data_IF_550595380069
#
_entry.id   IF_550595380069
#
_cell.length_a   1.000
_cell.length_b   1.000
_cell.length_c   1.000
_cell.angle_alpha   90.00
_cell.angle_beta   90.00
_cell.angle_gamma   90.00
#
_symmetry.space_group_name_H-M   'P 1'
#
loop_
_entity.id
_entity.type
_entity.pdbx_description
1 polymer ?
#
# COMPACT_ATOMS: atom_id res chain seq x y z
N UNK A 1 30.63 4.67 48.53
CA UNK A 1 29.52 3.25 47.87
C UNK A 1 28.71 3.72 48.15
N UNK A 2 28.50 5.11 48.62
CA UNK A 2 26.95 5.78 48.20
C UNK A 2 26.54 6.74 46.37
N UNK A 3 27.32 6.69 45.91
CA UNK A 3 27.59 7.34 44.85
C UNK A 3 27.35 6.64 43.38
N UNK A 4 27.65 5.56 43.74
CA UNK A 4 27.48 4.33 42.95
C UNK A 4 26.49 3.84 42.29
N UNK A 5 25.06 4.13 43.64
CA UNK A 5 24.19 3.66 43.46
C UNK A 5 22.74 4.92 43.06
N UNK A 6 23.35 6.08 42.76
CA UNK A 6 23.10 7.50 42.18
C UNK A 6 23.22 7.46 40.53
N UNK A 7 24.11 6.62 40.39
CA UNK A 7 24.09 6.60 39.04
C UNK A 7 23.45 5.58 37.94
N UNK A 8 22.69 5.06 38.80
CA UNK A 8 22.10 3.51 37.90
C UNK A 8 20.30 4.12 37.62
N UNK A 9 19.84 5.44 37.64
CA UNK A 9 18.94 6.16 37.25
C UNK A 9 18.58 6.89 36.01
N UNK A 10 19.93 6.24 34.87
CA UNK A 10 19.67 6.55 33.66
C UNK A 10 18.20 6.00 33.31
N UNK A 11 17.50 7.26 33.00
CA UNK A 11 16.59 7.29 32.48
C UNK A 11 16.51 6.61 31.06
N UNK A 12 16.47 5.17 30.77
CA UNK A 12 16.42 4.29 29.51
C UNK A 12 15.73 4.81 28.52
N UNK A 13 15.82 5.93 27.69
CA UNK A 13 14.90 6.24 26.70
C UNK A 13 15.35 5.24 25.63
N UNK A 14 15.49 4.19 26.00
CA UNK A 14 15.70 3.04 24.72
C UNK A 14 13.91 3.25 24.61
N UNK A 15 13.93 2.77 23.14
CA UNK A 15 12.97 2.72 22.51
C UNK A 15 11.77 1.46 23.23
N UNK A 16 12.69 0.05 22.74
CA UNK A 16 11.86 -0.77 24.11
C UNK A 16 11.64 -0.60 24.94
N UNK A 17 12.56 0.27 26.01
CA UNK A 17 11.99 0.70 27.29
C UNK A 17 10.59 1.93 27.45
N UNK A 18 11.17 2.49 26.56
CA UNK A 18 9.54 3.47 26.19
C UNK A 18 8.03 2.97 25.98
N UNK A 19 8.13 1.71 25.32
CA UNK A 19 7.46 1.08 24.30
C UNK A 19 6.68 0.30 25.65
N UNK A 20 7.49 -0.08 26.34
CA UNK A 20 7.43 -1.21 27.73
C UNK A 20 6.35 -0.74 29.05
N UNK A 21 6.64 1.00 28.86
CA UNK A 21 6.20 1.67 30.12
C UNK A 21 5.06 2.35 29.79
N UNK A 22 4.77 2.28 28.33
CA UNK A 22 3.65 3.25 27.72
C UNK A 22 2.31 2.78 28.45
N UNK A 23 1.45 3.61 28.43
CA UNK A 23 -0.05 3.34 28.34
C UNK A 23 -0.70 2.28 27.28
N UNK A 24 -1.49 1.37 27.67
CA UNK A 24 -2.01 0.53 27.10
C UNK A 24 -2.57 0.98 25.56
N UNK A 25 -3.35 2.19 26.18
CA UNK A 25 -3.60 3.18 24.65
C UNK A 25 -2.71 4.02 23.68
N UNK A 26 -1.50 3.84 24.44
CA UNK A 26 -0.42 4.21 23.25
C UNK A 26 0.13 2.60 23.23
N UNK A 27 0.61 2.29 23.48
CA UNK A 27 0.60 0.87 23.25
C UNK A 27 -0.52 0.86 21.66
N UNK A 28 -1.29 0.48 22.04
CA UNK A 28 -2.25 -0.08 21.01
C UNK A 28 -1.84 0.80 20.00
N UNK A 29 -2.29 2.04 19.67
CA UNK A 29 -2.17 3.00 18.71
C UNK A 29 -0.83 2.62 18.11
N UNK A 30 0.44 2.46 18.45
CA UNK A 30 1.98 2.04 17.91
C UNK A 30 1.76 1.04 17.34
N UNK A 31 1.64 -0.31 17.98
CA UNK A 31 0.84 -1.73 16.79
C UNK A 31 0.28 -1.29 15.78
N UNK A 32 -0.84 -0.63 16.21
CA UNK A 32 -1.17 0.00 14.52
C UNK A 32 -1.07 0.34 13.52
N UNK A 33 -0.08 1.67 14.07
CA UNK A 33 1.11 2.28 13.07
C UNK A 33 2.10 1.05 12.71
N UNK A 34 2.26 0.56 13.17
CA UNK A 34 3.61 -0.29 12.55
C UNK A 34 3.22 -1.59 11.95
N UNK A 35 2.06 -2.34 12.19
CA UNK A 35 1.58 -3.19 11.10
C UNK A 35 1.11 -2.61 10.46
N UNK A 36 0.22 -0.92 10.16
CA UNK A 36 0.00 -0.50 8.89
C UNK A 36 1.31 -0.07 8.59
N UNK A 37 2.31 0.17 9.04
CA UNK A 37 3.22 0.34 8.07
C UNK A 37 3.98 -0.93 7.19
N UNK A 38 4.36 -1.84 7.87
CA UNK A 38 4.89 -3.05 7.80
C UNK A 38 3.54 -3.90 6.30
N UNK A 39 2.62 -3.91 6.27
CA UNK A 39 1.57 -4.10 5.49
C UNK A 39 1.59 -2.88 4.10
N UNK A 40 1.71 -1.59 4.38
CA UNK A 40 2.30 -0.58 3.13
C UNK A 40 3.45 -1.28 2.71
N UNK A 41 4.26 -1.23 2.74
CA UNK A 41 5.67 -2.14 2.33
C UNK A 41 5.28 -3.04 1.50
N UNK A 42 4.97 -4.21 2.21
CA UNK A 42 4.49 -5.39 1.82
C UNK A 42 3.78 -5.07 0.11
N UNK A 43 2.56 -3.81 0.13
CA UNK A 43 1.94 -4.15 -0.91
C UNK A 43 2.70 -3.07 -1.59
N UNK A 44 3.86 -2.42 -1.57
CA UNK A 44 4.48 -1.31 -2.64
C UNK A 44 5.18 -2.26 -3.60
N UNK A 45 6.20 -3.06 -2.74
CA UNK A 45 7.39 -4.28 -3.22
C UNK A 45 6.24 -4.63 -4.23
N UNK A 46 4.97 -6.07 -3.77
CA UNK A 46 3.53 -6.11 -4.53
C UNK A 46 3.92 -5.63 -6.25
N UNK A 47 2.78 -3.99 -5.51
CA UNK A 47 2.55 -3.27 -6.97
C UNK A 47 4.06 -3.16 -7.64
N UNK A 48 5.15 -2.67 -7.21
CA UNK A 48 6.51 -2.01 -7.96
C UNK A 48 6.87 -3.50 -8.83
N UNK A 49 6.86 -4.80 -8.13
CA UNK A 49 6.92 -6.20 -9.31
C UNK A 49 5.84 -6.10 -10.48
N UNK A 50 5.09 -6.22 -9.76
CA UNK A 50 3.79 -6.55 -10.79
C UNK A 50 3.76 -5.33 -11.65
N UNK A 51 3.99 -4.11 -11.49
CA UNK A 51 4.14 -3.42 -12.67
C UNK A 51 5.03 -3.45 -13.60
N UNK A 52 6.25 -4.19 -13.27
CA UNK A 52 7.53 -4.39 -13.50
C UNK A 52 7.14 -5.00 -14.57
N UNK A 53 6.65 -6.59 -14.43
CA UNK A 53 6.42 -7.61 -15.27
C UNK A 53 5.14 -7.21 -16.28
N UNK A 54 3.84 -6.68 -15.86
CA UNK A 54 3.45 -5.88 -17.17
C UNK A 54 4.15 -5.03 -18.15
N UNK A 55 4.99 -4.01 -17.71
CA UNK A 55 5.49 -3.38 -18.59
C UNK A 55 6.66 -3.92 -19.27
N UNK A 56 7.51 -5.50 -18.83
CA UNK A 56 7.95 -5.93 -19.87
C UNK A 56 7.06 -7.54 -20.95
N UNK A 57 5.98 -7.57 -19.95
CA UNK A 57 4.95 -8.43 -20.99
C UNK A 57 4.36 -7.30 -22.15
N UNK A 58 3.80 -6.54 -21.50
CA UNK A 58 3.81 -5.09 -23.00
C UNK A 58 4.86 -5.16 -23.94
N UNK A 59 5.56 -4.79 -23.48
CA UNK A 59 6.88 -4.72 -24.52
C UNK A 59 6.87 -5.84 -25.49
N UNK A 60 6.89 -7.21 -25.19
CA UNK A 60 7.23 -8.23 -25.73
C UNK A 60 6.10 -8.25 -26.90
N UNK A 61 4.60 -8.63 -26.48
CA UNK A 61 3.81 -8.51 -27.00
C UNK A 61 3.55 -7.36 -28.13
N UNK A 62 4.00 -6.30 -27.56
CA UNK A 62 4.05 -5.03 -29.22
C UNK A 62 4.30 -5.28 -29.98
N UNK A 63 6.13 -5.58 -29.81
CA UNK A 63 7.06 -6.00 -30.80
C UNK A 63 6.68 -6.98 -31.65
N UNK A 64 6.12 -7.82 -31.13
CA UNK A 64 5.68 -9.05 -31.93
C UNK A 64 4.29 -8.81 -32.23
N UNK A 65 3.35 -8.15 -32.21
CA UNK A 65 2.39 -7.34 -32.85
C UNK A 65 2.55 -6.65 -34.24
N UNK A 66 3.66 -5.94 -33.61
CA UNK A 66 4.16 -4.90 -34.71
C UNK A 66 4.95 -4.98 -36.27
N UNK A 67 5.01 -6.89 -35.44
CA UNK A 67 6.57 -7.51 -36.61
C UNK A 67 5.72 -8.00 -37.72
N UNK A 68 4.60 -7.69 -37.97
CA UNK A 68 4.19 -7.74 -39.51
C UNK A 68 3.45 -9.50 -39.71
N UNK A 69 3.50 -10.27 -38.38
CA UNK A 69 2.96 -11.65 -38.70
C UNK A 69 1.32 -11.73 -38.43
N UNK A 70 1.31 -13.22 -39.02
CA UNK A 70 -0.49 -12.80 -39.05
C UNK A 70 -1.29 -13.15 -37.44
N UNK A 71 -2.22 -12.26 -37.75
CA UNK A 71 -2.79 -11.98 -36.41
C UNK A 71 -3.32 -13.53 -35.75
N UNK A 72 -4.06 -14.18 -37.06
CA UNK A 72 -4.35 -15.72 -36.79
C UNK A 72 -3.31 -16.56 -35.64
N UNK A 73 -1.92 -16.50 -36.88
CA UNK A 73 -1.14 -17.23 -35.77
C UNK A 73 -0.89 -16.94 -34.38
N UNK A 74 -0.84 -15.07 -34.21
CA UNK A 74 -0.48 -15.03 -32.64
C UNK A 74 -1.68 -15.38 -31.67
N UNK A 75 -2.85 -15.14 -32.28
CA UNK A 75 -4.17 -15.56 -31.58
C UNK A 75 -4.04 -16.95 -31.03
N UNK A 76 -3.46 -18.17 -32.19
CA UNK A 76 -3.50 -19.23 -31.59
C UNK A 76 -2.38 -19.59 -31.01
N UNK A 77 -1.40 -18.90 -30.86
CA UNK A 77 -0.27 -19.32 -29.97
C UNK A 77 -0.71 -18.27 -28.70
N UNK A 78 -1.22 -17.53 -28.39
CA UNK A 78 -1.95 -16.61 -26.87
C UNK A 78 -2.87 -17.00 -26.39
N UNK A 79 -3.56 -17.61 -27.13
CA UNK A 79 -5.17 -17.86 -26.89
C UNK A 79 -5.22 -19.00 -25.36
N UNK A 80 -4.17 -20.20 -25.50
CA UNK A 80 -4.27 -20.99 -24.27
C UNK A 80 -4.12 -20.31 -22.83
N UNK A 81 -2.28 -19.30 -22.95
CA UNK A 81 -2.23 -18.76 -21.61
C UNK A 81 -1.87 -17.49 -21.73
N UNK A 82 -3.00 -16.33 -21.95
CA UNK A 82 -2.35 -14.83 -22.18
C UNK A 82 -2.04 -14.56 -21.30
N UNK A 83 -0.75 -13.99 -21.27
CA UNK A 83 0.32 -13.35 -20.28
C UNK A 83 -0.04 -11.81 -20.29
N UNK A 84 -0.41 -11.17 -19.32
CA UNK A 84 -0.42 -10.03 -19.16
C UNK A 84 -1.73 -9.22 -19.98
N UNK A 85 -1.98 -7.76 -19.76
CA UNK A 85 -2.84 -6.91 -19.83
C UNK A 85 -3.41 -7.56 -21.49
N UNK A 86 -2.36 -6.78 -22.48
CA UNK A 86 -2.16 -6.75 -23.59
C UNK A 86 -2.43 -7.83 -24.59
N UNK A 87 -2.08 -9.04 -24.01
CA UNK A 87 -2.44 -10.38 -25.01
C UNK A 87 -4.01 -10.36 -24.51
N UNK A 88 -4.31 -10.27 -23.19
CA UNK A 88 -5.55 -10.98 -23.00
C UNK A 88 -6.72 -9.86 -23.73
N UNK A 89 -6.18 -8.75 -24.04
CA UNK A 89 -7.50 -7.84 -24.57
C UNK A 89 -7.21 -8.11 -26.20
N UNK A 90 -6.21 -8.45 -26.14
CA UNK A 90 -5.97 -9.50 -27.81
C UNK A 90 -6.90 -10.27 -28.24
N UNK A 91 -6.57 -11.46 -27.08
CA UNK A 91 -7.41 -13.01 -27.20
C UNK A 91 -9.21 -12.55 -27.23
N UNK A 92 -9.33 -11.40 -26.30
CA UNK A 92 -11.42 -11.11 -26.42
C UNK A 92 -11.46 -10.55 -27.52
N UNK A 93 -10.92 -9.73 -28.23
CA UNK A 93 -10.96 -8.93 -29.11
C UNK A 93 -11.37 -9.87 -30.69
N UNK A 94 -9.59 -11.00 -30.41
CA UNK A 94 -10.15 -12.68 -31.31
C UNK A 94 -11.33 -13.06 -31.71
N UNK A 95 -11.24 -13.68 -30.01
CA UNK A 95 -12.50 -14.36 -29.88
C UNK A 95 -13.58 -13.65 -30.59
N UNK A 96 -14.27 -12.26 -29.88
CA UNK A 96 -15.31 -11.67 -30.37
C UNK A 96 -15.63 -11.49 -32.20
N UNK A 97 -14.47 -11.09 -32.76
CA UNK A 97 -13.87 -10.90 -34.06
C UNK A 97 -14.52 -12.34 -34.62
N UNK A 98 -14.53 -13.67 -34.32
CA UNK A 98 -14.30 -14.88 -34.83
C UNK A 98 -15.69 -15.31 -34.18
N UNK A 99 -16.23 -14.82 -34.03
CA UNK A 99 -18.06 -14.89 -33.29
C UNK A 99 -19.10 -14.02 -34.09
N UNK A 100 -18.32 -13.07 -34.53
CA UNK A 100 -19.09 -11.66 -35.31
C UNK A 100 -19.10 -11.89 -37.00
N UNK A 101 -17.95 -13.07 -37.08
CA UNK A 101 -17.47 -13.61 -38.57
C UNK A 101 -19.00 -14.25 -38.79
N UNK A 102 -19.73 -14.65 -40.22
CA UNK A 102 -20.75 -15.41 -40.16
C UNK A 102 -20.08 -16.25 -41.15
N UNK A 103 -20.61 -17.51 -41.91
CA UNK A 103 -20.05 -18.62 -42.37
C UNK A 103 -19.32 -18.78 -43.58
N UNK A 104 -19.47 -17.05 -44.55
CA UNK A 104 -19.35 -16.83 -45.47
C UNK A 104 -18.94 -15.68 -45.44
N UNK A 105 -17.63 -15.20 -44.56
CA UNK A 105 -17.02 -14.66 -44.23
C UNK A 105 -17.21 -12.93 -43.92
N UNK A 106 -18.56 -12.71 -44.19
CA UNK A 106 -18.95 -11.00 -43.69
C UNK A 106 -19.45 -11.09 -42.49
N UNK A 107 -18.84 -9.58 -42.01
CA UNK A 107 -19.04 -9.24 -40.48
C UNK A 107 -19.97 -8.75 -40.36
N UNK A 108 -20.51 -9.22 -39.30
CA UNK A 108 -22.35 -8.69 -38.92
C UNK A 108 -22.11 -7.17 -38.72
N UNK A 109 -23.28 -6.49 -38.89
CA UNK A 109 -23.12 -5.16 -38.41
C UNK A 109 -23.05 -5.07 -36.89
N UNK A 110 -22.27 -3.57 -36.54
CA UNK A 110 -22.14 -3.43 -35.49
C UNK A 110 -20.69 -4.16 -34.78
N UNK A 111 -20.30 -5.21 -35.29
CA UNK A 111 -18.88 -5.96 -34.86
C UNK A 111 -17.77 -5.04 -34.16
N UNK A 112 -17.17 -3.80 -34.74
CA UNK A 112 -16.65 -2.60 -34.19
C UNK A 112 -17.31 -2.15 -32.54
N UNK A 113 -18.20 -2.10 -32.10
CA UNK A 113 -18.87 -1.92 -31.00
C UNK A 113 -18.83 -3.23 -30.25
N UNK A 114 -19.05 -4.05 -30.62
CA UNK A 114 -19.08 -5.43 -29.83
C UNK A 114 -17.54 -5.50 -29.12
N UNK A 115 -16.49 -5.49 -30.36
CA UNK A 115 -14.88 -5.56 -30.61
C UNK A 115 -14.45 -4.52 -28.86
N UNK A 116 -14.71 -3.23 -29.24
CA UNK A 116 -14.95 -2.57 -28.10
C UNK A 116 -15.63 -2.58 -26.88
N UNK A 117 -16.35 -3.03 -26.63
CA UNK A 117 -17.05 -3.95 -25.44
C UNK A 117 -16.27 -4.86 -24.88
N UNK A 118 -15.77 -5.60 -25.66
CA UNK A 118 -15.00 -7.11 -25.09
C UNK A 118 -13.59 -6.98 -24.64
N UNK A 119 -12.96 -5.91 -25.29
CA UNK A 119 -12.07 -5.24 -25.11
C UNK A 119 -11.82 -4.57 -23.69
N UNK A 120 -12.89 -3.61 -23.47
CA UNK A 120 -13.37 -2.94 -22.54
C UNK A 120 -13.41 -3.57 -21.32
N UNK A 121 -14.57 -4.54 -21.48
CA UNK A 121 -14.64 -5.52 -20.50
C UNK A 121 -13.28 -6.01 -19.69
N UNK A 122 -12.27 -6.91 -20.24
CA UNK A 122 -10.85 -7.24 -19.76
C UNK A 122 -10.11 -5.66 -19.40
N UNK A 123 -10.02 -5.02 -20.07
CA UNK A 123 -9.26 -3.22 -19.32
C UNK A 123 -10.02 -3.53 -18.10
N UNK A 124 -11.05 -3.12 -18.03
CA UNK A 124 -11.81 -3.33 -16.36
C UNK A 124 -11.15 -3.72 -15.47
N UNK A 125 -11.78 -5.16 -15.43
CA UNK A 125 -10.87 -6.34 -14.83
C UNK A 125 -9.37 -6.16 -14.24
N UNK A 126 -8.56 -5.30 -15.39
CA UNK A 126 -7.05 -5.54 -15.40
C UNK A 126 -6.85 -4.05 -14.44
N UNK A 127 -7.67 -2.83 -14.57
CA UNK A 127 -7.62 -1.70 -13.91
C UNK A 127 -7.85 -1.99 -12.48
N UNK A 128 -9.08 -2.88 -12.12
CA UNK A 128 -9.47 -3.49 -10.70
C UNK A 128 -8.05 -4.04 -10.24
N UNK A 129 -7.34 -5.15 -10.55
CA UNK A 129 -6.65 -5.78 -10.01
C UNK A 129 -5.63 -5.25 -9.80
N UNK A 130 -5.45 -4.15 -10.53
CA UNK A 130 -4.09 -2.91 -10.58
C UNK A 130 -4.50 -1.83 -9.37
N UNK A 131 -5.59 -1.86 -9.40
CA UNK A 131 -6.00 -0.86 -8.19
C UNK A 131 -6.25 -1.34 -6.73
N UNK A 132 -6.39 -2.88 -6.89
CA UNK A 132 -6.42 -3.13 -5.85
C UNK A 132 -5.35 -3.09 -4.68
N UNK A 133 -5.66 -2.94 -3.66
CA UNK A 133 -4.11 -2.44 -2.36
C UNK A 133 -3.96 -0.91 -2.30
N UNK A 134 -4.55 -0.32 -3.40
CA UNK A 134 -3.60 1.12 -3.61
C UNK A 134 -4.96 1.74 -2.74
N UNK A 135 -6.22 1.11 -2.71
CA UNK A 135 -7.32 2.31 -1.74
C UNK A 135 -6.62 1.88 -0.41
N UNK A 136 -6.15 0.74 0.32
CA UNK A 136 -5.81 0.49 1.69
C UNK A 136 -4.54 1.35 1.76
N UNK A 137 -3.50 1.84 0.65
CA UNK A 137 -2.77 2.45 0.96
C UNK A 137 -2.94 4.14 1.20
N UNK A 138 -3.81 4.96 0.33
CA UNK A 138 -4.47 5.87 0.21
C UNK A 138 -5.02 6.21 1.59
N UNK A 139 -5.83 5.12 2.08
CA UNK A 139 -6.60 4.99 3.31
C UNK A 139 -5.50 5.40 5.11
N UNK A 140 -4.51 4.67 4.83
CA UNK A 140 -3.33 4.45 5.75
C UNK A 140 -2.81 5.78 5.71
N UNK A 141 -2.41 7.11 4.45
CA UNK A 141 -1.80 7.68 4.31
C UNK A 141 -2.36 9.17 4.77
N UNK A 142 -3.89 8.49 4.92
CA UNK A 142 -4.75 9.84 4.97
C UNK A 142 -5.30 9.61 6.67
N UNK A 143 -5.26 8.64 7.21
CA UNK A 143 -5.60 7.92 8.74
C UNK A 143 -4.24 8.48 9.18
N UNK A 144 -3.25 7.80 9.06
CA UNK A 144 -2.05 6.97 10.10
C UNK A 144 -1.57 8.54 10.74
N UNK A 145 -1.82 9.95 10.32
CA UNK A 145 -0.83 11.18 11.04
C UNK A 145 -2.24 11.39 12.32
N UNK A 146 -3.74 11.19 11.63
CA UNK A 146 -4.43 11.87 12.95
C UNK A 146 -4.73 10.19 13.94
N UNK A 147 -4.35 9.21 13.93
CA UNK A 147 -4.26 8.36 14.85
C UNK A 147 -2.75 8.51 15.46
N UNK A 148 -2.00 9.03 14.73
CA UNK A 148 -0.66 9.41 15.67
C UNK A 148 -0.61 10.36 16.94
N UNK A 149 -1.60 11.62 16.26
CA UNK A 149 -2.07 12.52 16.50
C UNK A 149 -2.41 12.41 17.70
N UNK A 150 -3.29 11.36 17.66
CA UNK A 150 -4.31 11.04 19.44
C UNK A 150 -3.70 10.09 19.76
N UNK A 151 -2.29 9.48 19.50
CA UNK A 151 -1.48 8.69 20.53
C UNK A 151 -0.82 10.02 21.41
N UNK A 152 -0.39 11.01 20.22
CA UNK A 152 0.01 11.82 21.80
C UNK A 152 -0.17 12.76 21.79
N UNK A 153 -1.72 13.21 21.58
CA UNK A 153 -2.74 14.19 23.02
C UNK A 153 -2.85 13.00 24.41
N UNK A 154 -3.08 11.83 23.47
CA UNK A 154 -3.41 10.64 24.69
C UNK A 154 -2.14 10.78 25.87
N UNK A 155 -1.20 10.71 25.17
CA UNK A 155 0.16 10.49 26.26
C UNK A 155 0.16 11.67 26.86
N UNK A 156 0.53 12.71 26.74
CA UNK A 156 0.45 14.13 27.14
C UNK A 156 -0.30 14.60 28.08
N UNK A 157 -1.64 14.21 28.24
CA UNK A 157 -3.34 13.96 28.59
C UNK A 157 -2.63 13.23 30.17
N UNK A 158 -1.63 11.90 29.68
CA UNK A 158 -1.79 10.81 30.71
C UNK A 158 -0.62 11.12 31.40
N UNK A 159 0.54 12.01 30.83
CA UNK A 159 1.60 13.24 31.88
C UNK A 159 0.81 13.63 32.47
N UNK A 160 0.00 14.55 32.27
CA UNK A 160 -0.70 15.80 33.00
C UNK A 160 -1.47 15.15 34.39
N UNK A 161 -1.76 13.68 33.97
CA UNK A 161 -2.74 13.26 35.16
C UNK A 161 -1.61 12.84 36.09
N UNK A 162 -0.74 12.62 35.57
CA UNK A 162 0.07 12.03 36.91
C UNK A 162 0.77 13.14 37.79
N UNK A 163 0.88 14.23 37.08
CA UNK A 163 1.32 15.26 38.00
C UNK A 163 0.22 16.03 38.62
N UNK A 164 -1.26 15.80 38.49
CA UNK A 164 -2.19 15.97 39.36
C UNK A 164 -2.37 15.01 40.91
N UNK A 165 -1.58 14.18 40.58
CA UNK A 165 -2.42 12.52 41.35
C UNK A 165 -0.98 12.73 42.50
N UNK A 166 0.23 13.38 41.47
CA UNK A 166 1.78 13.39 42.49
C UNK A 166 1.54 15.01 43.40
N UNK A 167 0.82 15.46 43.13
CA UNK A 167 1.14 17.09 43.54
C UNK A 167 2.22 17.33 43.44
N UNK A 168 3.00 16.84 42.41
CA UNK A 168 4.70 17.58 42.00
C UNK A 168 4.63 17.74 40.39
N UNK A 169 4.88 19.50 40.34
CA UNK A 169 5.46 19.75 39.07
C UNK A 169 7.05 19.46 38.39
N UNK A 170 7.75 18.37 39.18
CA UNK A 170 8.83 17.79 38.70
C UNK A 170 8.63 17.15 37.42
N UNK A 171 10.02 18.08 36.31
CA UNK A 171 10.03 17.00 34.98
C UNK A 171 10.27 15.52 34.94
N UNK A 172 10.79 15.23 36.07
CA UNK A 172 11.40 13.86 36.12
C UNK A 172 10.04 13.14 36.00
N UNK A 173 8.38 13.63 36.22
CA UNK A 173 7.70 12.68 36.34
C UNK A 173 6.71 12.66 35.54
N UNK A 174 7.13 13.87 34.62
CA UNK A 174 6.41 13.96 33.29
C UNK A 174 7.36 13.60 31.68
N UNK A 175 8.40 13.62 32.03
CA UNK A 175 9.77 13.31 30.84
C UNK A 175 9.21 12.08 30.20
N UNK A 176 9.24 10.81 30.98
CA UNK A 176 8.68 9.37 30.46
C UNK A 176 7.34 9.86 29.28
N UNK A 177 6.49 10.57 29.67
CA UNK A 177 5.08 10.39 29.46
C UNK A 177 5.37 10.98 27.86
N UNK A 178 5.92 12.60 28.30
CA UNK A 178 6.21 13.40 26.81
C UNK A 178 7.20 12.40 25.82
N UNK A 179 8.36 12.02 26.06
CA UNK A 179 8.89 11.04 25.41
C UNK A 179 8.45 9.67 24.97
N UNK A 180 7.06 9.60 25.13
CA UNK A 180 6.67 8.19 24.77
C UNK A 180 5.53 8.65 24.29
N UNK A 181 4.58 9.75 24.23
CA UNK A 181 4.07 10.71 22.91
C UNK A 181 4.98 11.07 21.96
N UNK A 182 5.77 11.76 21.62
CA UNK A 182 6.61 12.19 21.14
C UNK A 182 7.50 10.78 20.05
N UNK A 183 7.31 9.57 20.24
CA UNK A 183 7.21 8.55 20.17
C UNK A 183 6.48 7.85 18.82
N UNK A 184 5.25 8.06 19.56
CA UNK A 184 4.24 7.77 18.91
C UNK A 184 3.84 8.73 17.55
N UNK A 185 4.45 10.05 17.40
CA UNK A 185 4.46 10.60 16.88
C UNK A 185 5.52 10.58 15.49
N UNK A 186 6.94 9.91 16.06
CA UNK A 186 7.82 9.90 14.56
C UNK A 186 7.30 8.63 14.02
N UNK A 187 6.78 7.57 14.77
CA UNK A 187 6.34 6.47 14.04
C UNK A 187 5.22 7.01 12.60
N UNK A 188 4.44 8.05 12.70
CA UNK A 188 3.95 8.30 11.29
C UNK A 188 4.84 8.83 10.39
N UNK A 189 6.38 9.18 10.51
CA UNK A 189 6.77 9.24 9.53
C UNK A 189 7.14 7.92 8.71
N UNK A 190 7.30 7.12 9.39
CA UNK A 190 8.03 5.64 8.97
C UNK A 190 6.51 5.35 8.59
N UNK A 191 5.46 5.19 9.02
CA UNK A 191 4.46 5.00 7.85
C UNK A 191 3.94 5.42 6.61
N UNK A 192 4.66 6.78 6.42
CA UNK A 192 4.13 7.70 5.03
C UNK A 192 5.86 8.40 4.32
N UNK A 193 5.93 6.84 3.74
CA UNK A 193 7.69 6.72 2.53
C UNK A 193 6.71 7.56 1.81
N UNK A 194 5.78 8.49 1.24
CA UNK A 194 5.77 8.80 -0.26
C UNK A 194 5.49 9.97 -0.19
N UNK A 195 5.74 10.92 0.61
CA UNK A 195 5.53 12.57 0.50
C UNK A 195 6.94 12.55 0.17
N UNK A 196 7.66 12.63 -1.15
CA UNK A 196 7.87 13.38 -2.01
C UNK A 196 7.62 14.27 -2.57
N UNK A 197 8.10 15.89 -2.30
CA UNK A 197 8.00 16.98 -3.05
C UNK A 197 8.59 16.25 -4.66
N UNK A 198 7.45 16.26 -5.23
CA UNK A 198 8.10 16.10 -7.01
C UNK A 198 8.49 17.61 -7.60
#
# INVERSE_FOLDING_TARGET
>A
MEESLLQSQSLDFSFIALFLKATFTVKVVMLVLIFSSFWSWAIIIQKITDYRKSKREKKVFLDEFWSGGSLEELYNEKRDDPKGACEQIFCAAMDEWQRSSDGDGKLIDGVQSRLERAMYVVLDRWNEKLSSGLYFLATVGSVAPFVGLFGTVWGIKNAFQEIAIQESSNLAVVAPGIAEALLALSLIHISEPTRRPI
#
